data_IF_834051252866
#
_entry.id   IF_834051252866
#
_cell.length_a   1.000
_cell.length_b   1.000
_cell.length_c   1.000
_cell.angle_alpha   90.00
_cell.angle_beta   90.00
_cell.angle_gamma   90.00
#
_symmetry.space_group_name_H-M   'P 1'
#
loop_
_entity.id
_entity.type
_entity.pdbx_description
1 polymer ?
#
# COMPACT_ATOMS: atom_id res chain seq x y z
N UNK A 1 30.78 -7.60 1.88
CA UNK A 1 29.14 -7.65 1.47
C UNK A 1 28.80 -6.20 0.88
N UNK A 2 28.53 -5.79 -0.34
CA UNK A 2 28.09 -4.30 -0.88
C UNK A 2 26.59 -4.30 -0.01
N UNK A 3 26.52 -3.13 0.72
CA UNK A 3 25.33 -2.76 0.85
C UNK A 3 24.67 -2.22 -0.14
N UNK A 4 23.88 -2.63 -0.92
CA UNK A 4 22.55 -2.24 -2.28
C UNK A 4 21.96 -0.87 -1.46
N UNK A 5 22.34 0.47 -2.05
CA UNK A 5 21.88 1.28 -1.54
C UNK A 5 20.44 1.25 -1.54
N UNK A 6 19.47 1.19 -0.63
CA UNK A 6 17.88 1.40 -0.65
C UNK A 6 17.34 2.53 -2.05
N UNK A 7 16.13 1.97 -2.79
CA UNK A 7 15.79 2.94 -3.81
C UNK A 7 14.79 4.03 -3.06
N UNK A 8 14.24 3.64 -1.83
CA UNK A 8 13.90 5.17 -1.19
C UNK A 8 14.48 4.70 0.59
N UNK A 9 14.79 6.40 0.66
CA UNK A 9 15.47 6.64 2.04
C UNK A 9 15.58 7.57 2.96
N UNK A 10 14.37 7.52 3.85
CA UNK A 10 13.37 8.75 4.56
C UNK A 10 14.26 8.64 6.08
N UNK A 11 14.54 9.86 6.47
CA UNK A 11 14.82 9.93 8.03
C UNK A 11 14.10 11.52 8.59
N UNK A 12 13.99 10.74 9.60
CA UNK A 12 12.87 12.10 9.72
C UNK A 12 12.72 12.65 9.77
N UNK A 13 11.66 12.05 8.21
CA UNK A 13 11.04 13.48 7.89
C UNK A 13 9.76 14.15 7.94
N UNK A 14 9.76 15.22 8.18
CA UNK A 14 9.35 16.03 8.61
C UNK A 14 8.30 16.85 7.80
N UNK A 15 6.98 17.13 7.68
CA UNK A 15 6.00 18.46 6.94
C UNK A 15 5.13 19.04 7.83
N UNK A 16 4.98 20.58 7.34
CA UNK A 16 4.05 21.25 8.64
C UNK A 16 3.17 21.92 7.70
N UNK A 17 1.97 22.47 7.33
CA UNK A 17 1.21 23.26 6.95
C UNK A 17 0.73 24.11 8.14
N UNK A 18 1.44 25.71 8.20
CA UNK A 18 1.34 26.60 9.45
C UNK A 18 1.67 25.55 10.50
N UNK A 19 0.90 25.69 11.75
CA UNK A 19 1.00 24.55 12.62
C UNK A 19 0.38 23.29 13.07
N UNK A 20 -0.06 22.94 12.12
CA UNK A 20 -0.31 21.89 11.73
C UNK A 20 1.05 20.86 11.36
N UNK A 21 0.66 19.86 12.60
CA UNK A 21 2.52 18.79 11.76
C UNK A 21 1.21 17.48 11.21
N UNK A 22 1.83 17.66 9.98
CA UNK A 22 1.10 16.52 8.64
C UNK A 22 2.41 14.74 8.79
N UNK A 23 3.62 15.51 9.28
CA UNK A 23 4.54 14.53 9.37
C UNK A 23 5.38 14.76 10.58
N UNK A 24 5.90 13.77 11.49
CA UNK A 24 6.47 14.10 12.94
C UNK A 24 7.43 12.95 12.66
N UNK A 25 8.87 13.18 12.11
CA UNK A 25 10.00 12.37 12.34
C UNK A 25 9.66 10.48 11.99
N UNK A 26 8.96 10.76 10.53
CA UNK A 26 9.35 9.58 9.81
C UNK A 26 10.26 9.23 8.94
N UNK A 27 10.96 7.72 9.53
CA UNK A 27 11.92 7.04 9.05
C UNK A 27 11.58 5.68 8.40
N UNK A 28 11.87 5.41 7.27
CA UNK A 28 11.73 4.03 6.74
C UNK A 28 12.86 4.07 5.31
N UNK A 29 13.31 2.80 5.16
CA UNK A 29 13.72 2.32 3.79
C UNK A 29 13.19 1.50 2.71
N UNK A 30 12.87 1.85 1.64
CA UNK A 30 12.61 0.74 0.19
C UNK A 30 13.81 -0.16 -0.08
N UNK A 31 13.77 -0.83 -0.66
CA UNK A 31 14.79 -2.09 -1.15
C UNK A 31 14.48 -1.94 -2.53
N UNK A 32 15.82 -2.33 -3.36
CA UNK A 32 15.57 -2.33 -4.61
C UNK A 32 14.63 -3.85 -5.01
N UNK A 33 13.44 -4.00 -5.74
CA UNK A 33 12.64 -4.74 -6.16
C UNK A 33 11.45 -5.50 -4.92
N UNK A 34 11.79 -4.48 -4.12
CA UNK A 34 10.45 -4.37 -2.47
C UNK A 34 9.28 -4.15 -3.41
N UNK A 35 8.43 -4.54 -2.48
CA UNK A 35 7.19 -3.88 -2.78
C UNK A 35 6.75 -3.44 -1.21
N UNK A 36 6.45 -2.27 -1.09
CA UNK A 36 6.30 -1.81 0.58
C UNK A 36 5.13 -0.68 0.40
N UNK A 37 4.34 -1.17 1.32
CA UNK A 37 2.97 -1.04 1.70
C UNK A 37 2.79 0.15 2.58
N UNK A 38 2.48 1.47 2.47
CA UNK A 38 2.21 2.16 3.29
C UNK A 38 0.94 2.67 3.91
N UNK A 39 0.69 1.96 5.41
CA UNK A 39 -0.75 1.70 5.69
C UNK A 39 -1.22 3.19 6.80
N UNK A 40 -2.29 3.37 6.84
CA UNK A 40 -3.17 4.17 8.02
C UNK A 40 -4.43 4.53 7.43
N UNK A 41 -4.89 5.67 8.91
CA UNK A 41 -6.40 5.71 8.50
C UNK A 41 -6.38 7.54 7.71
N UNK A 42 -7.39 8.06 7.14
CA UNK A 42 -7.55 9.32 6.63
C UNK A 42 -6.66 10.28 7.10
N UNK A 43 -5.64 11.15 6.67
CA UNK A 43 -5.31 12.51 7.14
C UNK A 43 -4.05 12.03 8.14
N UNK A 44 -3.60 10.06 8.29
CA UNK A 44 -2.19 9.70 8.54
C UNK A 44 -0.97 10.30 8.34
N UNK A 45 -0.92 11.16 7.10
CA UNK A 45 -0.03 11.16 6.51
C UNK A 45 0.84 11.15 4.97
N UNK A 46 0.04 9.92 4.90
CA UNK A 46 0.14 8.62 3.63
C UNK A 46 0.39 9.66 2.53
N UNK A 47 -0.50 10.22 1.78
CA UNK A 47 -0.43 11.25 0.57
C UNK A 47 0.64 12.26 1.22
N UNK A 48 0.79 13.00 2.03
CA UNK A 48 1.97 13.90 2.42
C UNK A 48 3.17 13.28 2.19
N UNK A 49 3.22 11.84 2.57
CA UNK A 49 4.56 11.23 2.08
C UNK A 49 5.14 11.10 0.93
N UNK A 50 3.86 10.70 0.17
CA UNK A 50 4.00 10.07 -1.72
C UNK A 50 4.77 11.19 -2.15
N UNK A 51 3.56 12.30 -2.19
CA UNK A 51 3.82 13.31 -3.00
C UNK A 51 5.74 14.35 -2.25
N UNK A 52 5.89 13.74 -1.12
CA UNK A 52 7.50 14.31 -0.83
C UNK A 52 7.94 13.51 -1.67
N UNK A 53 8.35 12.13 -1.94
CA UNK A 53 8.83 10.82 -2.65
C UNK A 53 8.82 11.60 -3.74
N UNK A 54 7.60 11.77 -4.47
CA UNK A 54 7.48 12.11 -6.17
C UNK A 54 8.18 12.96 -6.60
N UNK A 55 8.58 14.30 -5.12
CA UNK A 55 9.17 15.12 -5.70
C UNK A 55 7.94 16.38 -5.80
N UNK A 56 6.88 15.89 -5.76
CA UNK A 56 5.62 17.34 -6.06
C UNK A 56 5.46 18.08 -5.17
N UNK A 57 6.37 17.68 -3.69
CA UNK A 57 5.75 18.32 -2.49
C UNK A 57 6.82 18.86 -1.72
N UNK A 58 7.33 19.54 -1.38
CA UNK A 58 8.76 20.12 -0.53
C UNK A 58 8.20 19.81 1.30
N UNK A 59 9.58 18.63 1.81
CA UNK A 59 8.81 18.70 3.16
C UNK A 59 9.33 19.91 3.90
N UNK A 60 9.02 19.56 5.18
CA UNK A 60 9.86 20.70 6.05
C UNK A 60 11.70 20.88 7.12
N UNK A 61 11.57 18.78 6.91
CA UNK A 61 12.66 18.43 7.46
C UNK A 61 12.96 17.42 7.60
N UNK A 62 14.17 16.67 7.66
CA UNK A 62 14.39 15.44 7.34
C UNK A 62 15.25 14.95 6.64
N UNK A 63 15.89 14.06 5.78
CA UNK A 63 16.90 13.89 4.89
C UNK A 63 15.72 12.38 3.84
N UNK A 64 15.62 12.88 2.53
CA UNK A 64 15.20 12.06 1.72
C UNK A 64 16.11 11.90 0.68
N UNK A 65 15.82 10.39 0.06
CA UNK A 65 16.62 10.48 -1.07
C UNK A 65 15.76 8.99 -1.35
N UNK A 66 15.41 9.11 -3.11
CA UNK A 66 14.85 8.01 -4.23
C UNK A 66 15.40 8.40 -4.90
N UNK A 67 15.87 6.81 -5.70
CA UNK A 67 16.81 6.62 -6.52
C UNK A 67 18.00 6.99 -6.15
N UNK A 68 18.38 7.38 -5.14
CA UNK A 68 19.81 8.03 -4.77
C UNK A 68 19.79 9.69 -5.31
N UNK A 69 18.84 9.78 -5.39
CA UNK A 69 18.42 11.25 -5.67
C UNK A 69 17.28 11.92 -4.76
N UNK A 70 18.00 13.44 -4.14
CA UNK A 70 16.54 14.18 -3.11
C UNK A 70 16.08 14.71 -4.24
N UNK A 71 14.60 14.24 -3.74
CA UNK A 71 13.41 14.26 -5.08
C UNK A 71 12.86 16.08 -5.23
N UNK A 72 13.42 16.77 -4.11
CA UNK A 72 13.22 18.52 -4.39
C UNK A 72 14.39 18.58 -5.62
N UNK A 73 15.22 18.22 -5.86
CA UNK A 73 16.15 18.72 -6.59
C UNK A 73 15.84 17.71 -7.77
N UNK A 74 14.85 16.72 -8.04
CA UNK A 74 14.87 15.72 -8.95
C UNK A 74 14.62 16.55 -10.30
N UNK A 75 15.82 16.08 -11.72
CA UNK A 75 15.41 16.61 -13.08
C UNK A 75 14.49 15.55 -13.81
N UNK A 76 14.28 15.74 -14.90
CA UNK A 76 14.12 15.07 -15.78
C UNK A 76 14.66 13.59 -16.09
N UNK A 77 15.59 13.82 -16.23
CA UNK A 77 16.37 11.84 -16.70
C UNK A 77 15.95 11.36 -14.91
N UNK A 78 15.93 12.12 -13.98
CA UNK A 78 15.37 11.28 -12.32
C UNK A 78 13.76 11.12 -12.58
N UNK A 79 13.16 11.75 -13.25
CA UNK A 79 11.61 11.93 -13.15
C UNK A 79 11.38 10.59 -14.23
N UNK A 80 12.14 10.60 -15.43
CA UNK A 80 11.90 9.51 -16.57
C UNK A 80 12.13 7.65 -15.39
N UNK A 81 12.73 8.05 -14.49
CA UNK A 81 13.29 6.35 -13.83
C UNK A 81 11.99 6.21 -12.65
N UNK A 82 10.81 7.19 -12.96
CA UNK A 82 9.83 6.57 -11.56
C UNK A 82 8.24 6.84 -12.24
N UNK A 83 7.32 5.80 -11.65
CA UNK A 83 5.76 6.42 -12.58
C UNK A 83 5.00 6.29 -11.18
N UNK A 84 4.15 7.07 -11.44
CA UNK A 84 3.06 7.84 -11.06
C UNK A 84 1.79 7.62 -10.90
N UNK A 85 0.78 6.80 -10.39
CA UNK A 85 -0.53 6.86 -10.60
C UNK A 85 -1.15 7.11 -9.28
N UNK A 86 -1.81 8.03 -9.59
CA UNK A 86 -2.25 9.17 -8.14
C UNK A 86 -3.56 8.91 -8.15
N UNK A 87 -4.45 9.26 -7.11
CA UNK A 87 -5.41 8.75 -6.51
C UNK A 87 -6.63 9.10 -7.28
N UNK A 88 -6.75 10.35 -8.14
CA UNK A 88 -7.93 11.24 -9.16
C UNK A 88 -7.10 10.60 -10.66
N UNK A 89 -8.20 10.03 -10.92
CA UNK A 89 -8.14 10.61 -12.66
C UNK A 89 -8.30 11.76 -13.61
N UNK A 90 -7.01 12.25 -14.34
CA UNK A 90 -7.29 13.34 -14.66
C UNK A 90 -7.64 13.91 -15.87
N UNK A 91 -8.45 14.51 -16.41
CA UNK A 91 -8.91 15.08 -16.90
C UNK A 91 -9.37 14.64 -18.14
N UNK A 92 -10.32 13.79 -18.09
CA UNK A 92 -10.15 12.34 -19.51
C UNK A 92 -10.45 13.29 -20.70
N UNK A 93 -9.41 13.85 -21.43
CA UNK A 93 -8.95 13.89 -23.23
C UNK A 93 -10.28 13.20 -24.18
N UNK A 94 -10.17 14.00 -25.43
CA UNK A 94 -10.61 12.93 -26.36
C UNK A 94 -9.56 12.13 -27.09
N UNK A 95 -8.87 11.69 -26.76
CA UNK A 95 -8.17 10.87 -27.36
C UNK A 95 -8.40 9.79 -26.57
N UNK A 96 -8.36 8.84 -27.55
CA UNK A 96 -8.69 6.63 -27.35
C UNK A 96 -7.35 6.77 -26.15
N UNK A 97 -7.65 5.50 -25.74
CA UNK A 97 -6.50 5.06 -24.91
C UNK A 97 -5.05 4.87 -25.27
N UNK A 98 -5.47 4.35 -26.74
CA UNK A 98 -4.37 3.43 -27.64
C UNK A 98 -3.44 5.35 -27.38
N UNK A 99 -4.30 6.35 -28.36
CA UNK A 99 -3.51 7.58 -28.40
C UNK A 99 -2.99 7.69 -27.24
N UNK A 100 -4.01 8.07 -26.44
CA UNK A 100 -3.03 8.15 -24.67
C UNK A 100 -1.59 7.64 -24.70
N UNK A 101 -1.45 6.59 -24.40
CA UNK A 101 -0.41 5.66 -24.43
C UNK A 101 0.47 6.20 -25.12
N UNK A 102 0.08 5.96 -26.72
CA UNK A 102 1.24 6.07 -27.44
C UNK A 102 1.87 8.12 -27.40
N UNK A 103 1.11 8.45 -26.80
CA UNK A 103 1.56 9.94 -26.87
C UNK A 103 2.44 9.88 -25.68
N UNK A 104 1.75 9.31 -24.30
CA UNK A 104 3.09 9.48 -23.03
C UNK A 104 4.59 8.65 -23.32
N UNK A 105 4.50 7.38 -24.28
CA UNK A 105 5.23 6.68 -24.43
C UNK A 105 6.95 7.48 -25.01
N UNK A 106 6.10 8.59 -26.04
CA UNK A 106 7.22 9.48 -26.86
C UNK A 106 7.89 10.24 -25.91
N UNK A 107 7.16 10.60 -24.55
CA UNK A 107 8.32 10.87 -23.66
C UNK A 107 9.53 10.20 -22.81
N UNK A 108 9.54 9.41 -22.95
CA UNK A 108 10.46 8.08 -22.36
C UNK A 108 11.20 7.61 -23.90
N UNK A 109 12.92 7.41 -23.05
CA UNK A 109 13.60 7.06 -23.55
C UNK A 109 13.21 5.18 -24.37
N UNK A 110 13.34 4.64 -23.54
CA UNK A 110 12.85 3.36 -23.75
C UNK A 110 11.46 3.11 -23.75
N UNK A 111 9.78 3.14 -23.76
CA UNK A 111 9.02 2.75 -23.52
C UNK A 111 8.54 1.19 -23.64
N UNK A 112 7.47 0.82 -22.95
CA UNK A 112 6.60 -0.57 -23.00
C UNK A 112 6.18 -0.24 -24.45
N UNK A 113 5.86 -1.65 -24.69
CA UNK A 113 4.95 -1.81 -25.86
C UNK A 113 3.71 -0.89 -25.47
N UNK A 114 3.31 -0.33 -26.20
CA UNK A 114 1.45 0.18 -26.03
C UNK A 114 0.60 -0.67 -25.95
N UNK A 115 0.93 -1.91 -26.88
CA UNK A 115 -0.26 -2.74 -26.87
C UNK A 115 -0.23 -3.86 -26.04
N UNK A 116 1.37 -4.24 -25.15
CA UNK A 116 1.68 -5.12 -24.35
C UNK A 116 0.80 -4.74 -23.18
N UNK A 117 0.98 -2.90 -22.98
CA UNK A 117 -0.02 -2.74 -21.81
C UNK A 117 -0.95 -2.41 -21.69
N UNK A 118 -1.77 -1.78 -22.41
CA UNK A 118 -2.93 -2.19 -22.98
C UNK A 118 -3.42 -3.10 -22.33
N UNK A 119 -2.94 -4.66 -23.40
CA UNK A 119 -3.45 -5.99 -22.33
C UNK A 119 -3.00 -6.58 -20.93
N UNK A 120 -2.10 -5.79 -20.80
CA UNK A 120 -1.85 -6.44 -19.39
C UNK A 120 -2.64 -4.99 -18.05
N UNK A 121 -3.60 -4.31 -18.76
CA UNK A 121 -4.27 -3.67 -18.04
C UNK A 121 -5.55 -3.77 -18.26
N UNK A 122 -5.98 -5.33 -19.20
CA UNK A 122 -7.35 -5.39 -19.66
C UNK A 122 -7.95 -4.79 -20.44
N UNK A 123 -7.33 -3.59 -21.22
CA UNK A 123 -7.99 -2.90 -22.09
C UNK A 123 -8.26 -3.10 -23.33
N UNK A 124 -8.05 -4.10 -23.74
CA UNK A 124 -7.83 -4.90 -25.11
C UNK A 124 -9.15 -4.32 -26.25
N UNK A 125 -10.12 -4.44 -25.85
CA UNK A 125 -11.35 -4.35 -26.44
C UNK A 125 -11.55 -2.92 -26.13
N UNK A 126 -11.03 -1.92 -25.65
CA UNK A 126 -11.12 -0.60 -25.41
C UNK A 126 -10.00 0.63 -25.79
N UNK A 127 -8.81 -0.05 -26.51
CA UNK A 127 -7.91 0.66 -27.12
C UNK A 127 -8.19 1.74 -27.88
N UNK A 128 -8.99 1.39 -28.48
CA UNK A 128 -10.01 2.23 -29.38
C UNK A 128 -10.99 3.33 -28.83
N UNK A 129 -11.79 2.84 -27.73
CA UNK A 129 -12.61 3.70 -27.02
C UNK A 129 -11.45 5.06 -26.64
N UNK A 130 -12.61 6.08 -26.82
CA UNK A 130 -12.19 7.59 -26.09
C UNK A 130 -12.07 7.54 -24.38
N UNK A 131 -11.11 8.22 -23.91
CA UNK A 131 -10.93 7.89 -22.39
C UNK A 131 -12.21 8.20 -21.73
N UNK A 132 -12.76 9.53 -21.94
CA UNK A 132 -13.80 10.02 -21.84
C UNK A 132 -14.93 9.19 -21.54
N UNK A 133 -15.15 7.97 -22.20
CA UNK A 133 -16.39 7.15 -22.61
C UNK A 133 -15.96 6.05 -21.78
N UNK A 134 -15.30 6.06 -21.03
CA UNK A 134 -14.80 4.90 -20.17
C UNK A 134 -15.54 4.85 -19.03
N UNK A 135 -15.98 3.50 -18.09
CA UNK A 135 -16.09 3.54 -16.83
C UNK A 135 -14.92 4.20 -15.85
N UNK A 136 -15.40 4.44 -14.89
CA UNK A 136 -14.46 4.79 -13.40
C UNK A 136 -13.29 3.77 -13.60
N UNK A 137 -13.54 2.29 -13.39
CA UNK A 137 -12.45 1.50 -13.20
C UNK A 137 -11.69 1.42 -14.44
N UNK A 138 -12.11 1.68 -15.38
CA UNK A 138 -11.17 1.64 -17.15
C UNK A 138 -10.62 2.69 -16.90
N UNK A 139 -11.19 3.99 -16.66
CA UNK A 139 -10.06 5.16 -16.39
C UNK A 139 -8.57 5.01 -15.98
N UNK A 140 -9.15 4.13 -14.27
CA UNK A 140 -8.25 4.47 -13.32
C UNK A 140 -6.76 3.28 -13.99
N UNK A 141 -7.21 1.97 -15.01
CA UNK A 141 -6.35 1.07 -15.92
C UNK A 141 -5.55 1.54 -16.76
N UNK A 142 -6.34 2.81 -17.10
CA UNK A 142 -5.41 3.86 -17.89
C UNK A 142 -4.71 5.31 -17.04
N UNK A 143 -4.79 4.80 -16.10
CA UNK A 143 -4.02 5.99 -15.02
C UNK A 143 -2.65 5.13 -14.76
N UNK A 144 -2.99 3.77 -14.31
CA UNK A 144 -1.95 2.59 -14.00
C UNK A 144 -1.08 1.96 -15.16
N UNK A 145 -1.71 2.45 -16.71
CA UNK A 145 -0.82 2.12 -17.71
C UNK A 145 -0.12 2.85 -17.90
N UNK A 146 -0.84 4.29 -17.99
CA UNK A 146 0.41 5.59 -17.80
C UNK A 146 1.73 5.63 -16.70
N UNK A 147 1.22 4.99 -15.76
CA UNK A 147 2.53 4.67 -15.00
C UNK A 147 3.67 3.73 -14.78
N UNK A 148 3.02 3.09 -15.75
CA UNK A 148 3.98 1.77 -15.69
C UNK A 148 4.83 1.63 -17.72
N UNK A 149 4.45 2.60 -18.14
CA UNK A 149 4.63 2.80 -20.06
C UNK A 149 5.72 2.71 -20.05
N UNK A 150 6.87 3.85 -19.15
CA UNK A 150 8.05 4.81 -19.25
C UNK A 150 8.79 3.42 -19.08
N UNK A 151 8.24 2.03 -18.26
CA UNK A 151 9.60 0.70 -17.24
C UNK A 151 9.86 1.51 -16.31
N UNK A 152 9.15 2.64 -14.87
CA UNK A 152 9.83 2.82 -13.99
C UNK A 152 11.02 1.74 -13.12
N UNK A 153 12.03 2.55 -12.24
CA UNK A 153 12.58 1.72 -11.63
C UNK A 153 12.22 1.73 -10.20
N UNK A 154 11.34 2.42 -9.96
CA UNK A 154 10.46 2.88 -8.84
C UNK A 154 9.06 3.21 -9.00
N UNK A 155 7.97 2.49 -8.63
CA UNK A 155 6.52 3.08 -9.33
C UNK A 155 5.43 3.27 -7.76
N UNK A 156 5.13 4.49 -7.48
CA UNK A 156 4.44 4.86 -7.07
C UNK A 156 2.79 4.72 -6.97
N UNK A 157 2.29 4.08 -6.28
CA UNK A 157 0.68 3.76 -6.50
C UNK A 157 -0.04 4.53 -5.04
N UNK A 158 -1.28 5.40 -5.67
CA UNK A 158 -1.83 6.03 -4.64
C UNK A 158 -3.34 5.36 -4.40
N UNK A 159 -3.62 5.19 -3.52
CA UNK A 159 -4.93 3.85 -3.27
C UNK A 159 -5.19 3.27 -4.31
N UNK A 160 -4.51 2.67 -5.39
CA UNK A 160 -4.15 1.95 -6.83
C UNK A 160 -6.08 1.28 -7.08
N UNK A 161 -6.57 0.23 -6.55
CA UNK A 161 -7.50 -0.32 -6.67
C UNK A 161 -9.04 0.43 -6.14
N UNK A 162 -9.01 1.55 -5.70
CA UNK A 162 -10.10 2.45 -5.39
C UNK A 162 -11.53 2.22 -6.32
N UNK A 163 -12.23 1.89 -6.56
CA UNK A 163 -13.24 1.70 -7.24
C UNK A 163 -13.41 0.36 -8.19
N UNK A 164 -12.36 -0.15 -8.19
CA UNK A 164 -12.58 -1.64 -8.97
C UNK A 164 -13.46 -2.76 -8.16
N UNK A 165 -14.42 -3.06 -9.38
CA UNK A 165 -15.09 -4.56 -9.00
C UNK A 165 -14.05 -5.63 -8.37
N UNK A 166 -14.24 -6.44 -8.15
CA UNK A 166 -13.50 -7.92 -7.56
C UNK A 166 -12.64 -8.20 -8.52
N UNK A 167 -13.30 -8.29 -9.90
CA UNK A 167 -12.46 -8.88 -10.89
C UNK A 167 -11.07 -7.94 -11.52
N UNK A 168 -11.63 -6.92 -11.35
CA UNK A 168 -10.47 -5.69 -12.04
C UNK A 168 -9.09 -5.54 -10.92
N UNK A 169 -9.77 -5.86 -9.65
CA UNK A 169 -8.46 -5.78 -8.22
C UNK A 169 -7.69 -7.15 -8.64
N UNK A 170 -7.59 -8.18 -8.86
CA UNK A 170 -7.60 -9.04 -8.90
C UNK A 170 -6.54 -9.07 -9.95
N UNK A 171 -7.07 -8.70 -11.18
CA UNK A 171 -5.80 -8.57 -12.59
C UNK A 171 -4.81 -7.24 -12.54
N UNK A 172 -5.66 -6.25 -11.74
CA UNK A 172 -4.53 -5.46 -11.18
C UNK A 172 -3.05 -6.01 -10.17
N UNK A 173 -3.68 -7.00 -9.21
CA UNK A 173 -2.99 -8.03 -8.21
C UNK A 173 -1.78 -8.48 -9.35
N UNK A 174 -2.27 -9.10 -10.75
CA UNK A 174 -1.38 -9.67 -11.14
C UNK A 174 -0.53 -9.02 -11.60
N UNK A 175 -0.97 -7.88 -12.69
CA UNK A 175 0.08 -6.89 -13.06
C UNK A 175 1.28 -6.53 -12.30
N UNK A 176 0.55 -6.06 -10.66
CA UNK A 176 1.40 -5.65 -9.89
C UNK A 176 2.43 -6.54 -9.33
N UNK A 177 2.61 -8.18 -9.14
CA UNK A 177 2.96 -9.07 -8.96
C UNK A 177 3.76 -9.25 -10.00
N UNK A 178 3.81 -9.15 -11.46
CA UNK A 178 4.51 -8.99 -12.71
C UNK A 178 5.57 -8.00 -13.03
N UNK A 179 5.10 -6.95 -12.62
CA UNK A 179 6.02 -5.73 -12.44
C UNK A 179 7.41 -5.60 -11.16
N UNK A 180 6.70 -6.46 -10.17
CA UNK A 180 7.60 -6.41 -8.99
C UNK A 180 8.50 -7.67 -9.84
N UNK A 181 8.64 -8.92 -10.58
CA UNK A 181 9.27 -10.27 -11.02
C UNK A 181 10.14 -9.58 -12.07
N UNK A 182 9.83 -8.63 -12.31
CA UNK A 182 10.71 -7.70 -13.75
C UNK A 182 11.59 -6.91 -12.88
N UNK A 183 11.60 -6.66 -11.74
CA UNK A 183 12.53 -5.77 -10.61
C UNK A 183 11.90 -4.30 -10.63
N UNK A 184 10.63 -3.99 -10.84
CA UNK A 184 10.32 -2.67 -10.25
C UNK A 184 10.37 -2.48 -8.69
N UNK A 185 10.59 -1.52 -8.34
CA UNK A 185 10.25 -1.42 -7.14
C UNK A 185 8.81 -0.55 -6.72
N UNK A 186 7.94 -1.23 -5.65
CA UNK A 186 6.88 -0.46 -5.44
C UNK A 186 6.79 0.04 -4.06
N UNK A 187 6.00 1.23 -4.37
CA UNK A 187 5.35 1.76 -3.08
C UNK A 187 4.18 2.12 -3.56
N UNK A 188 3.18 1.26 -2.02
CA UNK A 188 1.14 1.40 -2.48
C UNK A 188 1.34 2.45 -1.26
N UNK A 189 0.41 3.03 -1.33
CA UNK A 189 -1.04 3.32 -0.22
C UNK A 189 -2.11 2.84 -0.45
N UNK A 190 -2.36 2.10 0.39
CA UNK A 190 -4.09 1.48 0.62
C UNK A 190 -4.88 1.69 1.49
N UNK A 191 -5.76 1.71 2.04
CA UNK A 191 -6.72 1.46 3.02
C UNK A 191 -7.50 -0.44 3.16
N UNK A 192 -7.04 -1.11 2.27
CA UNK A 192 -7.27 -2.37 1.75
C UNK A 192 -6.23 -2.99 2.48
N UNK A 193 -6.46 -3.41 3.67
CA UNK A 193 -5.07 -4.05 4.18
C UNK A 193 -5.11 -5.75 3.62
N UNK A 194 -6.10 -6.56 2.86
CA UNK A 194 -6.03 -7.38 1.70
C UNK A 194 -4.98 -7.10 1.30
N UNK A 195 -5.47 -6.10 -0.16
CA UNK A 195 -4.73 -5.32 -0.81
C UNK A 195 -2.64 -5.38 -0.59
N UNK A 196 -2.70 -5.26 0.88
CA UNK A 196 -1.54 -4.89 1.10
C UNK A 196 -0.98 -5.93 1.82
N UNK A 197 -1.93 -6.91 2.00
CA UNK A 197 -1.15 -8.52 2.50
C UNK A 197 -0.95 -9.29 1.06
N UNK A 198 -1.25 -9.22 -0.09
CA UNK A 198 -1.37 -9.59 -1.27
C UNK A 198 0.07 -9.76 -1.67
N UNK A 199 0.14 -7.78 -1.95
CA UNK A 199 0.98 -7.47 -2.98
C UNK A 199 2.60 -7.07 -1.74
N UNK A 200 2.76 -6.78 -0.56
CA UNK A 200 3.61 -6.51 0.06
C UNK A 200 4.79 -7.42 0.61
N UNK A 201 6.01 -7.14 0.43
CA UNK A 201 6.87 -7.83 1.36
C UNK A 201 6.48 -6.97 2.56
N UNK A 202 7.00 -5.81 2.83
CA UNK A 202 7.14 -5.01 3.84
C UNK A 202 5.71 -3.87 3.90
N UNK A 203 5.26 -3.61 5.21
CA UNK A 203 4.42 -2.76 5.21
C UNK A 203 4.92 -1.74 6.57
N UNK A 204 5.00 -0.18 6.40
CA UNK A 204 4.96 0.62 7.17
C UNK A 204 3.03 0.98 8.03
N UNK A 205 2.97 1.13 9.09
CA UNK A 205 1.71 1.83 9.56
C UNK A 205 2.15 2.91 9.53
N UNK A 206 1.57 4.02 9.64
CA UNK A 206 1.66 5.77 10.15
C UNK A 206 0.10 6.03 10.77
N UNK A 207 0.22 6.67 11.52
CA UNK A 207 -0.85 7.56 12.26
C UNK A 207 -0.51 8.79 12.75
N UNK A 208 -1.21 9.68 12.88
CA UNK A 208 -0.94 10.97 13.80
C UNK A 208 0.35 11.40 12.68
N UNK A 209 0.94 11.19 11.83
CA UNK A 209 1.75 11.62 11.00
C UNK A 209 2.93 11.07 11.72
N UNK A 210 3.07 10.08 12.42
CA UNK A 210 4.46 9.38 12.97
C UNK A 210 4.42 7.65 12.24
N UNK A 211 5.43 7.23 12.28
CA UNK A 211 5.55 5.70 11.42
C UNK A 211 5.31 4.75 13.49
N UNK A 212 4.03 3.69 13.16
CA UNK A 212 3.45 3.44 14.66
C UNK A 212 4.43 1.76 14.46
N UNK A 213 4.51 0.94 13.59
CA UNK A 213 4.88 -0.23 13.39
C UNK A 213 5.50 -0.14 11.93
N UNK A 214 6.90 -1.16 11.51
CA UNK A 214 7.19 -1.12 10.43
C UNK A 214 8.07 -2.68 10.68
N UNK A 215 7.50 -3.47 9.39
CA UNK A 215 8.21 -4.73 9.10
C UNK A 215 7.48 -5.62 8.07
N UNK A 216 8.29 -6.98 8.19
CA UNK A 216 7.66 -7.88 7.00
C UNK A 216 6.00 -7.53 7.61
N UNK A 217 5.06 -7.98 6.25
CA UNK A 217 3.51 -7.84 6.40
C UNK A 217 3.19 -8.99 7.66
N UNK A 218 3.68 -10.46 7.37
CA UNK A 218 3.83 -11.46 7.86
C UNK A 218 4.49 -11.19 9.52
N UNK A 219 5.26 -10.04 10.13
CA UNK A 219 5.49 -9.78 11.72
C UNK A 219 5.03 -8.70 12.11
N UNK A 220 4.10 -8.17 11.16
CA UNK A 220 3.58 -6.53 11.79
C UNK A 220 2.94 -6.52 13.33
N UNK A 221 2.77 -6.31 13.64
CA UNK A 221 2.19 -5.95 14.94
C UNK A 221 2.56 -7.31 16.15
N UNK A 222 3.90 -7.67 15.96
CA UNK A 222 4.81 -8.70 16.38
C UNK A 222 4.04 -9.80 16.78
N UNK A 223 4.64 -11.06 17.47
CA UNK A 223 3.79 -12.46 17.65
C UNK A 223 3.21 -12.23 18.44
N UNK A 224 2.98 -11.45 19.36
CA UNK A 224 1.57 -11.67 20.32
C UNK A 224 0.35 -11.02 19.35
N UNK A 225 0.13 -10.22 18.99
CA UNK A 225 -0.89 -9.77 18.21
C UNK A 225 -1.18 -11.09 16.97
N UNK A 226 -1.05 -12.13 16.89
CA UNK A 226 -0.78 -12.95 15.76
C UNK A 226 -1.18 -14.35 16.74
N UNK A 227 -1.14 -14.27 18.00
CA UNK A 227 -1.71 -15.45 18.77
C UNK A 227 -3.13 -15.66 18.25
N UNK A 228 -3.49 -17.31 17.90
CA UNK A 228 -4.82 -17.21 17.71
C UNK A 228 -5.56 -17.56 18.71
N UNK A 229 -6.91 -17.10 18.04
CA UNK A 229 -7.95 -17.13 19.53
C UNK A 229 -9.00 -18.11 18.91
N UNK A 230 -9.32 -18.97 20.10
CA UNK A 230 -9.93 -20.43 20.45
C UNK A 230 -11.34 -19.50 20.64
N UNK A 231 -12.79 -19.73 20.11
CA UNK A 231 -13.66 -19.11 20.18
C UNK A 231 -14.73 -20.58 20.35
N UNK A 232 -15.53 -20.97 21.32
CA UNK A 232 -16.88 -21.54 21.49
C UNK A 232 -17.79 -21.53 22.01
N UNK A 233 -18.45 -22.31 21.83
CA UNK A 233 -20.09 -21.99 22.88
C UNK A 233 -19.93 -22.95 24.28
N UNK A 234 -20.03 -22.29 25.09
CA UNK A 234 -20.12 -23.09 26.48
C UNK A 234 -21.54 -22.60 26.84
N UNK A 235 -21.91 -23.56 27.88
CA UNK A 235 -23.22 -23.26 29.14
C UNK A 235 -23.31 -22.33 29.72
N UNK A 236 -22.58 -21.30 29.57
CA UNK A 236 -22.17 -20.09 30.05
C UNK A 236 -22.45 -19.05 28.81
N UNK A 237 -22.47 -18.97 27.66
CA UNK A 237 -22.38 -18.38 26.76
C UNK A 237 -21.05 -19.14 25.84
N UNK A 238 -20.65 -17.50 24.67
CA UNK A 238 -19.86 -17.96 23.95
C UNK A 238 -17.91 -17.06 24.97
N UNK A 239 -17.20 -18.29 24.90
CA UNK A 239 -15.92 -18.57 25.27
C UNK A 239 -15.19 -18.26 24.51
N UNK A 240 -13.71 -17.08 24.94
CA UNK A 240 -12.17 -17.10 23.68
C UNK A 240 -11.47 -17.53 24.88
N UNK A 241 -10.32 -18.01 24.34
CA UNK A 241 -9.12 -18.03 24.64
C UNK A 241 -7.44 -17.58 23.98
N UNK A 242 -6.91 -16.94 24.24
CA UNK A 242 -5.80 -16.79 23.07
C UNK A 242 -4.92 -17.80 23.65
N UNK A 243 -4.48 -18.51 22.51
CA UNK A 243 -3.27 -19.24 23.07
C UNK A 243 -3.00 -20.04 21.48
N UNK A 244 -1.47 -19.96 21.80
CA UNK A 244 -0.20 -20.39 20.53
C UNK A 244 -0.50 -21.94 20.56
N UNK A 245 -1.41 -22.63 21.12
CA UNK A 245 -1.31 -24.48 20.93
C UNK A 245 -2.89 -24.54 20.99
N UNK A 246 -3.61 -24.03 19.95
CA UNK A 246 -4.97 -23.38 19.50
C UNK A 246 -5.63 -25.53 19.29
N UNK A 247 -4.79 -26.12 18.88
CA UNK A 247 -4.91 -27.66 18.81
C UNK A 247 -4.93 -28.55 20.10
N UNK A 248 -3.79 -28.13 21.26
CA UNK A 248 -3.72 -29.03 22.28
C UNK A 248 -5.24 -28.46 23.39
N UNK A 249 -5.52 -27.23 23.33
CA UNK A 249 -7.00 -26.50 23.81
C UNK A 249 -7.57 -26.92 23.19
N UNK A 250 -8.41 -27.30 22.00
CA UNK A 250 -9.05 -27.78 21.44
C UNK A 250 -9.68 -29.27 21.95
N UNK A 251 -8.42 -29.68 22.00
CA UNK A 251 -8.39 -31.29 22.41
C UNK A 251 -8.51 -31.39 23.79
N UNK A 252 -8.10 -30.67 24.77
CA UNK A 252 -8.32 -30.17 25.98
C UNK A 252 -9.75 -30.17 26.67
N UNK A 253 -10.11 -29.44 25.73
CA UNK A 253 -11.70 -29.36 25.80
C UNK A 253 -12.56 -30.26 25.53
N UNK A 254 -12.38 -31.02 24.51
CA UNK A 254 -13.15 -31.85 24.10
C UNK A 254 -13.05 -33.33 24.78
N UNK A 255 -12.28 -33.24 25.44
CA UNK A 255 -11.81 -34.41 26.75
C UNK A 255 -13.11 -34.01 28.11
N UNK A 256 -12.51 -32.47 28.82
CA UNK A 256 -13.20 -32.36 29.55
C UNK A 256 -14.96 -32.20 29.18
N UNK A 257 -15.52 -31.64 27.85
CA UNK A 257 -16.75 -31.77 28.28
C UNK A 257 -17.31 -33.16 27.59
N UNK A 258 -16.95 -34.20 26.49
CA UNK A 258 -16.88 -35.21 26.42
C UNK A 258 -17.86 -35.12 25.21
N UNK A 259 -17.87 -34.27 24.69
CA UNK A 259 -18.95 -33.69 23.60
C UNK A 259 -18.20 -32.77 22.91
N UNK A 260 -18.92 -32.70 21.51
CA UNK A 260 -18.20 -31.57 20.78
C UNK A 260 -18.73 -30.08 20.90
N UNK A 261 -17.80 -29.69 20.26
CA UNK A 261 -17.07 -27.76 21.10
C UNK A 261 -18.41 -27.59 20.17
N UNK A 262 -19.69 -26.71 20.34
CA UNK A 262 -20.65 -26.45 19.68
C UNK A 262 -19.93 -24.85 19.13
N UNK A 263 -20.26 -24.41 17.60
CA UNK A 263 -19.52 -23.04 17.54
C UNK A 263 -18.17 -23.06 17.00
N UNK A 264 -17.10 -24.19 17.77
CA UNK A 264 -15.87 -24.02 17.47
C UNK A 264 -15.06 -22.89 16.51
N UNK A 265 -14.58 -22.20 16.43
CA UNK A 265 -13.58 -21.60 16.06
C UNK A 265 -12.15 -21.40 16.19
N UNK A 266 -11.56 -21.84 15.59
CA UNK A 266 -9.99 -20.94 15.37
C UNK A 266 -9.62 -20.05 14.62
N UNK A 267 -9.89 -18.56 15.72
CA UNK A 267 -9.17 -17.50 14.65
C UNK A 267 -8.26 -17.07 14.55
N UNK A 268 -7.30 -16.93 13.46
CA UNK A 268 -5.87 -16.44 13.30
C UNK A 268 -5.97 -14.79 13.04
N UNK A 269 -5.20 -13.80 13.39
CA UNK A 269 -5.36 -12.50 13.89
C UNK A 269 -4.88 -12.06 12.32
N UNK A 270 -5.95 -11.23 11.59
CA UNK A 270 -5.39 -10.83 10.15
C UNK A 270 -4.86 -9.36 10.02
N UNK A 271 -4.00 -9.10 9.17
CA UNK A 271 -3.20 -8.05 9.05
C UNK A 271 -4.62 -7.02 9.76
N UNK A 272 -5.73 -7.13 9.34
CA UNK A 272 -6.85 -6.01 9.67
C UNK A 272 -7.09 -6.02 11.09
N UNK A 273 -7.23 -7.03 11.78
CA UNK A 273 -7.18 -7.66 13.24
C UNK A 273 -6.12 -6.66 14.14
N UNK A 274 -4.81 -6.82 13.34
CA UNK A 274 -3.93 -6.27 13.99
C UNK A 274 -3.43 -4.98 13.39
N UNK A 275 -3.89 -4.35 12.72
CA UNK A 275 -3.82 -2.80 12.33
C UNK A 275 -4.40 -2.06 12.90
N UNK A 276 -6.18 -2.49 13.31
CA UNK A 276 -7.00 -1.84 14.29
C UNK A 276 -6.21 -1.84 16.02
N UNK A 277 -6.01 -2.99 16.21
CA UNK A 277 -5.20 -3.05 17.59
C UNK A 277 -4.20 -1.76 17.64
N UNK A 278 -3.81 -1.98 16.33
CA UNK A 278 -2.17 -1.01 16.75
C UNK A 278 -2.68 0.67 16.87
N UNK A 279 -3.42 0.96 15.65
CA UNK A 279 -4.00 2.18 15.48
C UNK A 279 -4.98 2.51 16.59
N UNK A 280 -5.57 1.71 17.23
CA UNK A 280 -6.63 2.03 18.35
C UNK A 280 -5.56 2.20 20.02
N UNK A 281 -4.70 1.13 20.21
CA UNK A 281 -3.75 1.76 20.93
C UNK A 281 -2.95 2.84 21.18
N UNK A 282 -2.63 2.89 19.66
CA UNK A 282 -2.07 4.68 19.94
C UNK A 282 -3.31 6.04 19.71
N UNK A 283 -4.21 5.57 19.51
CA UNK A 283 -4.98 6.88 19.69
C UNK A 283 -5.65 7.31 20.76
N UNK A 284 -5.55 5.63 21.61
CA UNK A 284 -5.66 6.07 23.21
C UNK A 284 -4.97 6.03 23.96
N UNK A 285 -3.43 6.44 23.80
CA UNK A 285 -2.40 7.11 24.04
C UNK A 285 -1.93 8.37 23.85
N UNK A 286 -2.88 9.01 22.66
CA UNK A 286 -2.70 10.44 21.79
C UNK A 286 -3.53 11.13 23.31
N UNK A 287 -2.87 12.34 23.49
CA UNK A 287 -3.51 13.41 24.72
C UNK A 287 -4.64 14.24 24.18
N UNK A 288 -5.59 14.80 24.98
CA UNK A 288 -6.71 15.16 24.67
C UNK A 288 -6.57 16.55 23.28
N UNK A 289 -5.38 17.15 23.15
CA UNK A 289 -5.23 18.07 22.03
C UNK A 289 -4.41 17.25 21.13
N UNK A 290 -4.21 16.33 20.74
CA UNK A 290 -3.29 15.63 19.65
C UNK A 290 -4.68 14.75 18.60
N UNK A 291 -5.57 14.56 20.01
CA UNK A 291 -7.01 13.86 19.48
C UNK A 291 -7.48 14.52 18.82
N UNK A 292 -7.82 16.37 19.14
CA UNK A 292 -8.59 17.52 18.28
C UNK A 292 -7.68 17.82 16.74
N UNK A 293 -6.78 17.26 16.57
CA UNK A 293 -5.80 17.13 15.43
C UNK A 293 -5.95 16.47 14.24
N UNK A 294 -6.34 15.58 14.36
CA UNK A 294 -6.85 14.43 13.57
C UNK A 294 -8.04 14.32 12.91
#
# INVERSE_FOLDING_TARGET
>A
MTQTQPHVSVRDLRKRYGTFSALDSVSFDIQQGETFALLGPNGAGKSSTIEILEGYRHRSGGDVTVLGIDPQHGKRAWRERIGIVLQGSGESGSATVREQLAHFAGFYPNPRDVEEVIDAVGLTDKATTRIRSLSGGQRRRVDVALGVIGRPELLFLDEPTTGFDPEARLDFWKLVRELKREGTTILLTTHNLEEAAQLSDRAGIIAAGRLIDIGRVDEIGGRDARIPVVRWHGQNGTHEERTTQPTALVARLHAETGTELAGLQIIRPSLEDIYLGLVGTHQMNMTPLERELV
#
